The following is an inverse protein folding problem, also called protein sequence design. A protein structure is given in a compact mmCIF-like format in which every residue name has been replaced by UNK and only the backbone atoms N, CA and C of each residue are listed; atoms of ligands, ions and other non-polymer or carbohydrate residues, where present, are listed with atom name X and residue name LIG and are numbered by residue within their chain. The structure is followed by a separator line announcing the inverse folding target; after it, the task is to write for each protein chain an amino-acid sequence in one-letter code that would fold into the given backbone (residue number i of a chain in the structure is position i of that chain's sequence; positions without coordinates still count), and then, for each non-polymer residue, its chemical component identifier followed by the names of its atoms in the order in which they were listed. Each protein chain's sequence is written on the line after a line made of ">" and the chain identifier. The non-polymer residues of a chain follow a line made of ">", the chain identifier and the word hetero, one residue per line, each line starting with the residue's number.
data_IF_944667305237
#
_entry.id   IF_944667305237
#
_cell.length_a   1.000
_cell.length_b   1.000
_cell.length_c   1.000
_cell.angle_alpha   90.00
_cell.angle_beta   90.00
_cell.angle_gamma   90.00
#
_symmetry.space_group_name_H-M   'P 1'
#
loop_
_entity.id
_entity.type
_entity.pdbx_description
1 polymer ?
#
# COMPACT_ATOMS: atom_id res chain seq x y z
N UNK A 1 31.37 22.90 -52.55
CA UNK A 1 30.66 23.89 -51.65
C UNK A 1 30.56 22.89 -50.49
N UNK A 2 30.84 22.33 -49.41
CA UNK A 2 30.28 21.78 -48.53
C UNK A 2 29.66 22.69 -47.36
N UNK A 3 28.79 22.63 -47.00
CA UNK A 3 28.27 23.36 -45.71
C UNK A 3 27.39 22.01 -45.14
N UNK A 4 28.37 21.37 -43.65
CA UNK A 4 28.13 20.28 -43.22
C UNK A 4 26.97 21.39 -41.87
N UNK A 5 25.77 20.53 -41.36
CA UNK A 5 24.63 20.64 -40.69
C UNK A 5 25.05 19.44 -39.78
N UNK A 6 25.96 19.43 -38.46
CA UNK A 6 25.86 18.27 -37.64
C UNK A 6 24.38 18.09 -37.11
N UNK A 7 24.11 17.20 -37.11
CA UNK A 7 22.20 16.81 -36.98
C UNK A 7 22.23 16.00 -35.72
N UNK A 8 23.68 15.30 -34.91
CA UNK A 8 24.12 14.40 -33.92
C UNK A 8 23.51 14.71 -32.71
N UNK A 9 23.17 16.01 -32.51
CA UNK A 9 22.83 16.62 -31.22
C UNK A 9 21.71 16.13 -30.68
N UNK A 10 20.30 16.19 -31.46
CA UNK A 10 19.53 17.34 -31.16
C UNK A 10 18.56 15.28 -30.76
N UNK A 11 18.70 14.45 -31.35
CA UNK A 11 18.12 13.27 -31.50
C UNK A 11 18.58 11.92 -30.29
N UNK A 12 19.78 12.46 -29.64
CA UNK A 12 20.17 11.32 -28.43
C UNK A 12 19.32 12.14 -27.01
N UNK A 13 19.29 13.31 -26.97
CA UNK A 13 19.14 14.23 -25.72
C UNK A 13 17.25 13.88 -25.76
N UNK A 14 16.31 13.58 -26.36
CA UNK A 14 14.87 13.66 -26.35
C UNK A 14 14.57 12.42 -25.88
N UNK A 15 15.23 11.20 -26.55
CA UNK A 15 14.95 9.79 -26.20
C UNK A 15 15.39 9.46 -24.56
N UNK A 16 17.23 10.07 -24.11
CA UNK A 16 16.73 10.13 -22.93
C UNK A 16 16.16 10.57 -21.94
N UNK A 17 15.52 12.16 -21.89
CA UNK A 17 15.02 12.51 -21.08
C UNK A 17 13.20 11.66 -21.26
N UNK A 18 12.93 11.19 -22.52
CA UNK A 18 11.88 10.68 -22.02
C UNK A 18 11.56 9.39 -21.81
N UNK A 19 13.09 8.63 -22.09
CA UNK A 19 13.25 7.20 -20.45
C UNK A 19 13.68 7.77 -19.58
N UNK A 20 14.39 8.75 -19.32
CA UNK A 20 14.67 9.14 -18.04
C UNK A 20 13.56 10.20 -16.65
N UNK A 21 12.44 10.25 -17.80
CA UNK A 21 11.40 10.79 -17.31
C UNK A 21 10.11 9.86 -16.93
N UNK A 22 10.05 8.79 -17.74
CA UNK A 22 9.18 7.12 -17.66
C UNK A 22 9.86 6.59 -16.69
N UNK A 23 11.23 6.36 -16.54
CA UNK A 23 12.18 6.02 -15.32
C UNK A 23 11.76 6.05 -14.34
N UNK A 24 11.76 7.95 -13.81
CA UNK A 24 11.23 8.52 -12.79
C UNK A 24 9.16 8.35 -12.13
N UNK A 25 8.29 8.64 -13.27
CA UNK A 25 7.32 8.07 -13.12
C UNK A 25 6.90 6.42 -12.67
N UNK A 26 7.72 5.50 -13.30
CA UNK A 26 8.05 4.23 -13.08
C UNK A 26 8.70 3.84 -11.52
N UNK A 27 9.74 4.69 -10.98
CA UNK A 27 9.97 4.59 -10.33
C UNK A 27 9.30 5.39 -8.67
N UNK A 28 8.23 5.94 -8.90
CA UNK A 28 7.50 6.50 -7.97
C UNK A 28 6.40 5.83 -8.09
N UNK A 29 6.24 5.11 -9.28
CA UNK A 29 5.25 3.92 -9.50
C UNK A 29 5.65 2.61 -8.46
N UNK A 30 6.74 2.61 -8.62
CA UNK A 30 7.62 0.78 -8.16
C UNK A 30 7.53 0.84 -6.71
N UNK A 31 7.94 2.56 -6.13
CA UNK A 31 8.30 2.63 -4.82
C UNK A 31 6.46 2.35 -3.94
N UNK A 32 5.49 2.78 -4.89
CA UNK A 32 4.28 2.62 -4.63
C UNK A 32 3.28 1.82 -4.75
N UNK A 33 4.18 0.39 -5.19
CA UNK A 33 3.58 -1.23 -6.05
C UNK A 33 4.03 -1.64 -4.60
N UNK A 34 4.93 -1.76 -4.03
CA UNK A 34 5.60 -2.51 -3.27
C UNK A 34 5.92 -2.66 -1.99
N UNK A 35 4.95 -2.32 -1.36
CA UNK A 35 4.87 -2.75 0.14
C UNK A 35 4.90 -3.94 0.66
N UNK A 36 5.94 -4.66 1.05
CA UNK A 36 5.96 -5.66 1.96
C UNK A 36 4.38 -6.66 2.05
N UNK A 37 4.07 -6.54 3.10
CA UNK A 37 2.81 -6.24 3.68
C UNK A 37 1.67 -6.46 2.74
N UNK A 38 1.78 -5.36 1.38
CA UNK A 38 0.81 -4.93 0.37
C UNK A 38 0.81 -6.69 -0.25
N UNK A 39 2.30 -6.59 -0.95
CA UNK A 39 2.29 -7.99 -1.93
C UNK A 39 2.16 -9.49 -0.84
N UNK A 40 2.52 -9.51 -0.03
CA UNK A 40 2.26 -10.77 0.96
C UNK A 40 0.31 -10.84 1.07
N UNK A 41 -0.35 -9.68 0.83
CA UNK A 41 -2.13 -9.63 1.11
C UNK A 41 -2.47 -10.08 -0.20
N UNK A 42 -1.22 -9.56 -1.31
CA UNK A 42 -1.89 -9.68 -2.61
C UNK A 42 -1.74 -11.58 -2.81
N UNK A 43 -1.16 -11.93 -2.34
CA UNK A 43 -1.40 -13.74 -2.42
C UNK A 43 -2.29 -14.10 -1.69
N UNK A 44 -2.14 -13.72 -0.28
CA UNK A 44 -3.30 -13.94 0.60
C UNK A 44 -4.85 -14.16 -0.18
N UNK A 45 -4.93 -13.20 -0.84
CA UNK A 45 -6.43 -13.08 -1.80
C UNK A 45 -6.45 -14.07 -2.58
N UNK A 46 -5.26 -13.46 -3.66
CA UNK A 46 -5.75 -15.22 -5.01
C UNK A 46 -5.60 -16.24 -4.18
N UNK A 47 -5.04 -16.70 -3.32
CA UNK A 47 -4.62 -18.02 -2.82
C UNK A 47 -5.79 -18.65 -2.04
N UNK A 48 -6.75 -17.70 -1.35
CA UNK A 48 -7.24 -18.24 0.06
C UNK A 48 -8.30 -17.48 0.38
N UNK A 49 -8.45 -16.29 0.33
CA UNK A 49 -9.46 -15.29 0.95
C UNK A 49 -9.57 -14.34 -0.03
N UNK A 50 -10.83 -14.07 -1.06
CA UNK A 50 -10.55 -13.53 -2.52
C UNK A 50 -11.21 -11.66 -2.14
N UNK A 51 -12.18 -12.03 -0.84
CA UNK A 51 -12.55 -10.58 0.12
C UNK A 51 -11.34 -9.85 1.16
N UNK A 52 -10.18 -11.02 1.60
CA UNK A 52 -9.15 -10.62 2.54
C UNK A 52 -9.05 -11.13 3.83
N UNK A 53 -10.48 -11.77 4.52
CA UNK A 53 -11.04 -12.09 5.68
C UNK A 53 -10.72 -13.11 5.88
N UNK A 54 -11.70 -14.05 5.06
CA UNK A 54 -12.74 -15.36 5.52
C UNK A 54 -11.74 -16.41 4.40
N UNK A 55 -11.19 -17.48 5.00
CA UNK A 55 -11.06 -18.31 4.50
C UNK A 55 -11.13 -19.67 5.17
N UNK A 56 -11.03 -21.06 4.67
CA UNK A 56 -11.22 -22.17 4.97
C UNK A 56 -9.82 -22.49 5.82
N UNK A 57 -10.41 -22.77 6.64
CA UNK A 57 -9.45 -23.26 8.04
C UNK A 57 -8.83 -24.56 7.88
N UNK A 58 -8.28 -25.39 7.68
CA UNK A 58 -7.63 -26.72 7.71
C UNK A 58 -7.84 -27.23 9.07
N UNK A 59 -7.75 -26.91 10.25
CA UNK A 59 -7.71 -27.19 11.77
C UNK A 59 -9.65 -27.36 11.58
N UNK A 60 -10.07 -26.14 11.63
CA UNK A 60 -11.44 -26.04 11.65
C UNK A 60 -12.43 -26.54 10.69
N UNK A 61 -12.17 -26.78 9.71
CA UNK A 61 -12.74 -27.60 8.56
C UNK A 61 -13.99 -26.63 7.57
N UNK A 62 -13.90 -25.14 8.89
CA UNK A 62 -15.12 -24.52 8.22
C UNK A 62 -14.76 -22.91 7.80
N UNK A 63 -15.28 -22.02 6.92
CA UNK A 63 -14.68 -20.87 6.50
C UNK A 63 -14.63 -19.62 8.32
N UNK A 64 -14.04 -19.11 8.12
CA UNK A 64 -13.19 -18.36 9.29
C UNK A 64 -12.89 -17.72 8.85
N UNK A 65 -12.22 -16.35 10.04
CA UNK A 65 -11.44 -15.04 9.92
C UNK A 65 -10.57 -15.09 10.21
N UNK A 66 -8.93 -14.60 9.79
CA UNK A 66 -7.58 -14.67 9.66
C UNK A 66 -7.86 -13.49 10.24
N UNK A 67 -6.49 -13.40 10.72
CA UNK A 67 -5.80 -12.25 10.94
C UNK A 67 -3.87 -11.90 10.75
N UNK A 68 -3.22 -11.08 10.24
CA UNK A 68 -2.28 -10.73 9.83
C UNK A 68 -1.42 -10.80 10.93
N UNK A 69 -0.53 -11.58 11.13
CA UNK A 69 1.13 -11.96 11.91
C UNK A 69 2.22 -10.75 11.81
N UNK A 70 1.96 -9.45 11.67
CA UNK A 70 3.38 -8.72 10.86
C UNK A 70 4.50 -9.30 11.40
N UNK A 71 5.01 -9.70 11.85
CA UNK A 71 6.53 -10.49 12.25
C UNK A 71 6.46 -11.39 11.43
N UNK A 72 5.72 -11.76 10.91
CA UNK A 72 6.04 -13.38 9.86
C UNK A 72 4.94 -13.21 8.51
N UNK A 73 5.58 -14.28 7.46
CA UNK A 73 4.62 -14.05 6.42
C UNK A 73 3.68 -15.13 6.17
N UNK A 74 2.71 -15.21 7.59
CA UNK A 74 1.32 -15.80 8.14
C UNK A 74 0.11 -14.91 8.10
N UNK A 75 -0.96 -16.26 8.08
CA UNK A 75 -2.13 -15.45 9.00
C UNK A 75 -2.83 -16.84 9.60
N UNK A 76 -3.11 -16.30 10.57
CA UNK A 76 -3.72 -17.02 11.90
C UNK A 76 -5.26 -16.62 11.91
N UNK A 77 -5.81 -18.01 11.69
CA UNK A 77 -7.53 -18.35 12.30
C UNK A 77 -7.81 -18.07 13.93
N UNK A 78 -8.88 -17.10 13.89
CA UNK A 78 -9.00 -16.26 14.70
C UNK A 78 -9.67 -17.33 15.84
N UNK A 79 -10.16 -18.21 15.64
CA UNK A 79 -10.79 -19.05 16.55
C UNK A 79 -9.55 -20.58 17.16
N UNK A 80 -9.36 -21.37 15.99
CA UNK A 80 -7.84 -22.17 16.82
C UNK A 80 -6.77 -21.91 16.40
N UNK A 81 -6.04 -20.70 15.86
CA UNK A 81 -4.65 -20.18 16.09
C UNK A 81 -4.10 -20.75 14.79
N UNK A 82 -4.30 -21.58 14.05
CA UNK A 82 -4.12 -22.52 12.85
C UNK A 82 -3.53 -21.52 12.06
N UNK A 83 -2.48 -21.46 11.65
CA UNK A 83 -1.49 -20.51 10.50
C UNK A 83 -1.36 -20.74 9.37
N UNK A 84 -1.63 -19.98 8.34
CA UNK A 84 -1.73 -20.24 7.04
C UNK A 84 -0.34 -19.56 6.21
N UNK A 85 0.20 -20.11 5.71
CA UNK A 85 1.43 -19.32 4.72
C UNK A 85 1.19 -19.21 3.02
N UNK A 86 0.50 -17.83 3.06
CA UNK A 86 0.94 -17.33 1.53
C UNK A 86 1.44 -18.04 0.64
N UNK A 87 2.85 -18.08 0.95
CA UNK A 87 3.93 -18.19 0.19
C UNK A 87 4.65 -19.68 0.42
N UNK A 88 3.95 -20.55 1.14
CA UNK A 88 3.87 -22.09 1.37
C UNK A 88 3.77 -22.93 -0.24
N UNK A 89 4.79 -23.55 -0.99
CA UNK A 89 4.09 -24.25 -2.17
C UNK A 89 4.18 -23.05 -3.27
N UNK A 90 5.05 -22.44 -3.06
CA UNK A 90 4.94 -21.13 -4.31
C UNK A 90 7.07 -20.88 -4.60
N UNK A 91 7.22 -20.59 -5.79
CA UNK A 91 8.26 -19.85 -6.01
C UNK A 91 9.08 -18.86 -4.16
N UNK A 92 8.14 -18.42 -3.85
CA UNK A 92 8.25 -17.55 -2.55
C UNK A 92 9.07 -18.66 -1.11
N UNK A 93 8.82 -19.77 -1.20
CA UNK A 93 8.98 -20.59 -0.30
C UNK A 93 10.36 -20.89 -0.37
N UNK A 94 10.99 -20.12 1.31
CA UNK A 94 11.47 -20.51 1.90
C UNK A 94 12.77 -19.19 1.17
N UNK A 95 12.23 -18.43 0.75
CA UNK A 95 13.05 -17.34 0.01
C UNK A 95 13.41 -16.19 1.40
N UNK A 96 14.34 -16.12 1.66
CA UNK A 96 15.06 -14.64 2.38
C UNK A 96 15.08 -13.29 1.68
N UNK A 97 14.84 -13.61 -0.08
CA UNK A 97 14.29 -11.91 -0.49
C UNK A 97 12.79 -11.71 -0.08
N UNK A 98 13.13 -10.36 0.01
CA UNK A 98 11.75 -9.86 -0.03
C UNK A 98 10.66 -9.85 -0.99
N UNK A 99 9.04 -9.99 -0.73
CA UNK A 99 8.62 -10.18 -1.27
C UNK A 99 8.29 -9.16 -2.62
N UNK A 100 8.71 -7.96 -2.03
CA UNK A 100 8.85 -6.77 -3.16
C UNK A 100 9.68 -6.41 -4.18
N UNK A 101 10.98 -7.43 -3.78
CA UNK A 101 11.91 -7.59 -4.93
C UNK A 101 11.42 -8.52 -5.88
N UNK A 102 10.80 -9.50 -5.37
CA UNK A 102 10.14 -10.76 -6.74
C UNK A 102 8.97 -10.43 -6.76
N UNK A 103 8.08 -9.14 -7.22
CA UNK A 103 6.91 -8.61 -7.30
C UNK A 103 6.85 -8.11 -8.76
N UNK A 104 8.24 -7.27 -8.13
CA UNK A 104 8.82 -5.85 -8.91
C UNK A 104 9.15 -6.86 -10.30
N UNK A 105 10.29 -7.52 -10.06
CA UNK A 105 11.23 -8.41 -10.89
C UNK A 105 10.11 -9.44 -11.88
N UNK A 106 9.11 -10.09 -11.79
CA UNK A 106 7.41 -10.44 -12.33
C UNK A 106 7.06 -9.58 -13.24
N UNK A 107 6.72 -8.73 -12.44
CA UNK A 107 5.60 -7.09 -13.09
C UNK A 107 6.83 -6.51 -14.56
N UNK A 108 7.97 -6.45 -14.17
CA UNK A 108 8.86 -6.27 -15.02
C UNK A 108 9.05 -6.93 -16.32
N UNK A 109 9.57 -8.35 -15.72
CA UNK A 109 9.33 -9.23 -16.88
C UNK A 109 8.25 -9.46 -18.01
N UNK A 110 7.16 -9.68 -17.57
CA UNK A 110 5.95 -9.35 -18.10
C UNK A 110 6.03 -8.27 -18.82
N UNK A 111 5.62 -7.16 -18.16
CA UNK A 111 5.96 -5.63 -19.01
C UNK A 111 6.89 -5.36 -20.27
N UNK A 112 8.15 -6.70 -20.13
CA UNK A 112 9.13 -6.74 -20.84
C UNK A 112 9.08 -7.72 -21.52
N UNK A 113 7.73 -8.52 -21.90
CA UNK A 113 7.50 -9.58 -22.93
C UNK A 113 8.98 -10.58 -22.75
N UNK A 114 9.50 -11.09 -21.82
CA UNK A 114 10.95 -11.59 -21.62
C UNK A 114 11.86 -10.90 -21.46
N UNK A 115 12.49 -9.80 -22.43
CA UNK A 115 13.54 -8.99 -22.82
C UNK A 115 14.14 -8.08 -21.81
N UNK A 116 13.85 -8.49 -20.72
CA UNK A 116 14.53 -7.80 -19.87
C UNK A 116 15.71 -8.82 -19.21
N UNK A 117 17.01 -7.50 -18.96
CA UNK A 117 18.12 -8.02 -18.50
C UNK A 117 18.66 -7.78 -16.96
N UNK A 118 19.63 -8.93 -16.78
CA UNK A 118 19.95 -8.84 -15.14
C UNK A 118 20.65 -7.23 -15.08
N UNK A 119 21.39 -6.69 -15.38
CA UNK A 119 21.55 -5.27 -15.71
C UNK A 119 21.17 -4.59 -15.17
N UNK A 120 19.67 -4.66 -16.47
CA UNK A 120 19.04 -3.14 -16.21
C UNK A 120 18.26 -3.32 -14.93
N UNK A 121 17.45 -4.68 -14.32
CA UNK A 121 16.56 -4.55 -13.09
C UNK A 121 17.48 -4.52 -11.93
N UNK A 122 18.87 -4.90 -12.37
CA UNK A 122 19.94 -4.46 -10.98
C UNK A 122 19.98 -2.81 -10.99
N UNK A 123 20.10 -2.11 -11.74
CA UNK A 123 19.99 -0.85 -12.08
C UNK A 123 18.91 -0.19 -11.41
N UNK A 124 17.42 -1.00 -11.70
CA UNK A 124 16.74 -0.13 -11.62
C UNK A 124 15.87 -0.40 -10.41
N UNK A 125 16.24 -1.72 -9.22
CA UNK A 125 15.80 -2.11 -7.92
C UNK A 125 17.16 -1.59 -7.29
N UNK A 126 18.04 -1.44 -8.12
CA UNK A 126 19.20 -0.97 -6.55
C UNK A 126 19.91 -2.22 -5.82
N UNK A 127 20.12 -3.19 -6.80
CA UNK A 127 20.08 -4.37 -6.51
C UNK A 127 22.00 -4.89 -7.06
N UNK A 128 22.60 -5.87 -6.47
CA UNK A 128 23.97 -6.55 -7.11
C UNK A 128 23.52 -7.41 -8.32
N UNK A 129 24.20 -7.10 -9.33
CA UNK A 129 23.57 -7.97 -10.30
C UNK A 129 23.14 -9.47 -10.10
N UNK A 130 24.36 -9.88 -8.82
CA UNK A 130 24.29 -11.09 -9.00
C UNK A 130 23.23 -11.83 -8.09
N UNK A 131 22.67 -10.36 -7.29
CA UNK A 131 20.82 -10.73 -6.94
C UNK A 131 19.49 -10.53 -8.05
N UNK A 132 19.71 -9.84 -8.91
CA UNK A 132 19.19 -9.25 -10.04
C UNK A 132 19.31 -10.66 -10.91
N UNK A 133 20.16 -11.13 -11.40
CA UNK A 133 20.81 -12.28 -11.87
C UNK A 133 19.77 -13.78 -11.26
N UNK A 134 19.76 -13.58 -10.05
CA UNK A 134 19.65 -14.76 -9.30
C UNK A 134 18.06 -15.04 -9.55
N UNK A 135 17.74 -13.57 -9.22
CA UNK A 135 15.81 -13.24 -9.28
C UNK A 135 15.36 -13.79 -10.36
N UNK A 136 16.41 -12.92 -11.14
CA UNK A 136 15.34 -13.51 -12.78
C UNK A 136 15.57 -14.72 -13.18
N UNK A 137 16.79 -15.49 -12.97
CA UNK A 137 16.80 -16.73 -13.55
C UNK A 137 15.69 -17.63 -12.86
N UNK A 138 14.99 -17.27 -11.36
CA UNK A 138 14.47 -18.26 -11.04
C UNK A 138 12.55 -17.57 -11.13
N UNK A 139 12.76 -16.65 -11.54
CA UNK A 139 11.51 -15.82 -12.34
C UNK A 139 11.19 -16.32 -13.79
N UNK A 140 12.03 -17.01 -14.53
CA UNK A 140 11.87 -17.63 -15.75
C UNK A 140 11.90 -19.14 -15.58
N UNK A 141 12.82 -19.90 -14.87
CA UNK A 141 12.26 -21.28 -14.43
C UNK A 141 10.94 -21.41 -13.76
N UNK A 142 10.08 -20.31 -13.25
CA UNK A 142 9.10 -20.86 -12.66
C UNK A 142 7.56 -20.09 -13.58
N UNK A 143 8.21 -20.15 -14.75
CA UNK A 143 6.77 -19.28 -15.26
C UNK A 143 5.52 -19.81 -14.73
N UNK A 144 5.54 -20.99 -15.28
CA UNK A 144 4.03 -21.52 -15.08
C UNK A 144 3.56 -21.23 -13.87
N UNK A 145 3.97 -21.67 -12.55
CA UNK A 145 3.51 -21.16 -11.36
C UNK A 145 3.05 -19.46 -11.02
N UNK A 146 3.60 -18.85 -11.65
CA UNK A 146 3.74 -17.86 -11.67
C UNK A 146 2.47 -17.10 -12.78
N UNK A 147 2.12 -17.60 -13.88
CA UNK A 147 1.40 -17.61 -14.74
C UNK A 147 -0.13 -17.66 -14.15
N UNK A 148 -0.59 -19.00 -13.09
CA UNK A 148 -1.15 -19.87 -12.43
C UNK A 148 -1.52 -19.09 -11.47
N UNK A 149 -0.65 -18.11 -10.99
CA UNK A 149 -0.88 -16.59 -9.55
C UNK A 149 -1.28 -15.29 -10.67
N UNK A 150 -1.48 -15.25 -12.11
CA UNK A 150 -1.93 -14.59 -13.24
C UNK A 150 -2.75 -13.29 -12.04
N UNK A 151 -3.82 -13.84 -11.47
CA UNK A 151 -4.27 -12.01 -10.76
C UNK A 151 -3.33 -11.66 -9.60
N UNK A 152 -2.51 -12.26 -8.92
CA UNK A 152 -1.88 -11.90 -7.90
C UNK A 152 -0.70 -10.41 -8.26
N UNK A 153 -0.34 -10.47 -9.69
CA UNK A 153 0.45 -9.79 -9.97
C UNK A 153 -0.16 -7.89 -10.57
N UNK A 154 -1.69 -8.40 -10.97
CA UNK A 154 -2.26 -6.85 -10.67
C UNK A 154 -2.47 -6.30 -9.62
N UNK A 155 -1.04 -5.82 -9.21
CA UNK A 155 -1.30 -5.23 -7.66
C UNK A 155 -1.96 -3.75 -7.80
N UNK A 156 -3.41 -3.69 -7.65
CA UNK A 156 -4.43 -3.33 -7.59
C UNK A 156 -3.66 -2.31 -6.26
N UNK A 157 -2.96 -1.01 -5.26
CA UNK A 157 -2.47 -0.95 -4.51
C UNK A 157 -4.29 -1.60 -3.39
N UNK A 158 -3.52 -2.25 -2.61
CA UNK A 158 -4.43 -2.21 -1.61
C UNK A 158 -4.75 -1.79 -0.29
N UNK A 159 -5.93 -1.54 0.02
CA UNK A 159 -5.98 -0.36 1.46
C UNK A 159 -5.41 -1.24 2.94
N UNK A 160 -4.62 -0.91 3.51
CA UNK A 160 -3.97 -1.73 4.54
C UNK A 160 -5.21 -2.28 5.24
N UNK A 161 -5.24 -3.28 5.78
CA UNK A 161 -6.73 -3.28 7.27
C UNK A 161 -6.48 -2.79 7.93
N UNK A 162 -7.49 -2.84 8.55
CA UNK A 162 -8.31 -1.80 9.65
C UNK A 162 -7.20 -2.51 11.11
N UNK A 163 -6.95 -0.94 12.07
CA UNK A 163 -5.83 -1.06 12.96
C UNK A 163 -6.94 -2.24 14.14
N UNK A 164 -6.58 -2.57 15.29
CA UNK A 164 -6.97 -3.33 16.25
C UNK A 164 -7.68 -2.42 17.20
N UNK A 165 -8.03 -1.47 16.94
CA UNK A 165 -9.23 -0.48 17.42
C UNK A 165 -10.84 -0.52 17.20
N UNK A 166 -10.28 -1.59 15.33
CA UNK A 166 -11.66 -1.42 14.79
C UNK A 166 -12.01 -0.09 13.81
N UNK A 167 -10.57 0.68 14.17
CA UNK A 167 -11.09 2.10 13.09
C UNK A 167 -10.94 2.09 11.47
N UNK A 168 -11.57 2.29 11.15
CA UNK A 168 -10.81 2.34 9.54
C UNK A 168 -9.75 3.09 9.35
N UNK A 169 -8.94 2.44 8.87
CA UNK A 169 -7.62 3.19 8.09
C UNK A 169 -7.73 4.54 7.68
N UNK A 170 -8.94 4.82 6.89
CA UNK A 170 -9.27 6.07 6.46
C UNK A 170 -9.52 6.88 7.43
N UNK A 171 -10.23 6.40 8.83
CA UNK A 171 -10.08 7.71 9.78
C UNK A 171 -9.06 7.42 10.77
N UNK A 172 -7.91 7.07 10.62
CA UNK A 172 -6.59 7.13 11.21
C UNK A 172 -5.78 8.30 10.08
N UNK A 173 -6.29 8.04 9.12
CA UNK A 173 -5.60 9.38 8.31
C UNK A 173 -6.55 11.06 8.82
N UNK A 174 -7.75 10.56 8.75
CA UNK A 174 -8.42 11.57 9.00
C UNK A 174 -7.89 12.19 10.41
N UNK A 175 -7.78 11.40 11.65
CA UNK A 175 -7.37 11.86 12.55
C UNK A 175 -5.79 12.29 12.42
N UNK A 176 -4.97 11.64 11.80
CA UNK A 176 -3.33 12.10 11.70
C UNK A 176 -3.86 13.25 11.12
N UNK A 177 -4.45 13.28 9.84
CA UNK A 177 -4.58 14.98 8.83
C UNK A 177 -5.00 16.03 10.07
N UNK A 178 -5.94 15.82 11.18
CA UNK A 178 -6.47 16.48 11.98
C UNK A 178 -5.42 17.00 13.05
N UNK A 179 -4.90 15.86 13.65
CA UNK A 179 -3.52 16.17 14.51
C UNK A 179 -2.19 16.85 13.78
N UNK A 180 -2.11 17.20 12.50
CA UNK A 180 -1.17 17.86 12.27
C UNK A 180 -1.57 19.84 11.71
N UNK A 181 -2.82 19.56 11.19
CA UNK A 181 -3.57 20.83 11.29
C UNK A 181 -3.53 21.27 12.13
N UNK A 182 -3.77 20.92 13.50
CA UNK A 182 -3.58 21.42 15.11
C UNK A 182 -2.77 21.88 15.67
N UNK A 183 -2.03 21.49 15.18
CA UNK A 183 0.15 21.25 15.80
C UNK A 183 1.07 22.18 14.31
N UNK A 184 0.81 22.13 12.99
CA UNK A 184 1.45 23.04 12.13
C UNK A 184 1.03 24.19 11.37
N UNK A 185 -0.51 23.91 11.54
CA UNK A 185 -1.28 24.36 10.85
C UNK A 185 -1.98 23.78 9.03
N UNK A 186 -3.15 24.36 8.42
CA UNK A 186 -3.34 23.93 6.81
C UNK A 186 -2.40 24.04 6.06
N UNK A 187 -1.24 24.81 6.06
CA UNK A 187 -0.52 24.84 4.34
C UNK A 187 0.36 23.96 5.09
N UNK A 188 0.81 23.68 6.14
CA UNK A 188 2.04 22.49 6.54
C UNK A 188 1.53 21.10 6.67
N UNK A 189 -0.33 21.27 6.35
CA UNK A 189 -0.34 19.62 6.30
C UNK A 189 -0.58 18.95 4.96
N UNK A 190 0.82 18.98 4.73
CA UNK A 190 1.11 17.96 3.04
C UNK A 190 0.97 16.09 3.66
N UNK A 191 0.28 15.74 2.14
CA UNK A 191 0.38 14.37 2.17
C UNK A 191 1.71 13.38 3.23
N UNK A 192 2.61 14.21 2.97
CA UNK A 192 3.94 13.32 3.45
C UNK A 192 3.63 13.41 4.62
N UNK A 193 3.44 14.78 5.55
CA UNK A 193 3.61 15.00 6.42
C UNK A 193 2.11 14.60 7.59
N UNK A 194 1.01 14.37 6.93
CA UNK A 194 -0.08 13.15 7.43
C UNK A 194 0.33 11.55 7.36
N UNK A 195 0.92 11.39 6.03
CA UNK A 195 1.41 9.64 6.25
C UNK A 195 2.53 9.68 7.65
N UNK A 196 3.62 10.68 7.80
CA UNK A 196 4.32 10.48 8.88
C UNK A 196 4.03 10.65 10.36
N UNK A 197 2.91 11.17 10.25
CA UNK A 197 2.39 11.05 11.46
C UNK A 197 1.68 10.29 11.79
N UNK A 198 0.74 9.74 10.65
CA UNK A 198 0.13 7.86 11.08
C UNK A 198 1.30 7.14 11.16
N UNK A 199 2.68 7.31 10.41
CA UNK A 199 3.42 5.89 10.76
C UNK A 199 3.50 5.24 9.39
N UNK A 200 2.84 6.00 8.25
CA UNK A 200 2.33 5.00 7.12
C UNK A 200 3.06 5.60 5.99
N UNK A 201 3.23 5.06 4.57
CA UNK A 201 3.40 5.55 3.42
C UNK A 201 3.07 7.19 3.18
N UNK A 202 3.68 7.61 1.98
CA UNK A 202 2.57 9.10 1.40
C UNK A 202 1.59 8.16 0.46
N UNK A 203 2.06 7.02 -0.16
CA UNK A 203 0.76 6.37 -1.04
C UNK A 203 -0.06 5.91 -0.33
N UNK A 204 -0.10 5.34 0.64
CA UNK A 204 -0.95 4.98 1.21
C UNK A 204 -2.10 6.40 1.81
N UNK A 205 -1.86 7.09 1.57
CA UNK A 205 -2.38 8.35 1.46
C UNK A 205 -3.13 8.73 0.42
N UNK A 206 -2.28 8.92 -0.78
CA UNK A 206 -3.01 8.75 -1.97
C UNK A 206 -4.18 8.40 -2.60
N UNK A 207 -4.29 6.60 -1.84
CA UNK A 207 -5.12 5.97 -2.13
C UNK A 207 -6.74 5.99 -1.50
N UNK A 208 -6.67 6.48 0.18
CA UNK A 208 -7.95 6.90 0.51
C UNK A 208 -8.23 8.51 -0.23
N UNK A 209 -7.42 9.49 -0.76
CA UNK A 209 -7.34 10.60 -1.22
C UNK A 209 -6.78 11.19 -2.21
N UNK A 210 -7.40 11.67 -3.44
CA UNK A 210 -6.72 11.71 -4.55
C UNK A 210 -5.84 13.11 -3.96
N UNK A 211 -6.22 14.05 -3.24
CA UNK A 211 -5.19 15.04 -2.80
C UNK A 211 -5.42 15.63 -2.10
N UNK A 212 -4.62 16.62 -1.46
CA UNK A 212 -4.71 17.51 -0.09
C UNK A 212 -5.70 17.97 0.70
N UNK A 213 -6.50 18.32 -0.38
CA UNK A 213 -7.76 19.36 -0.14
C UNK A 213 -9.26 18.35 -0.03
N UNK A 214 -9.31 17.26 -0.32
CA UNK A 214 -10.16 16.12 0.09
C UNK A 214 -9.72 15.56 1.40
N UNK A 215 -8.21 15.32 1.91
CA UNK A 215 -7.85 14.93 3.09
C UNK A 215 -8.83 16.13 4.08
N UNK A 216 -8.51 17.25 3.69
CA UNK A 216 -8.82 18.31 4.73
C UNK A 216 -9.96 18.61 4.54
N UNK A 217 -10.98 18.79 3.53
CA UNK A 217 -12.47 18.75 3.77
C UNK A 217 -12.97 17.21 4.42
N UNK A 218 -12.34 16.05 4.12
CA UNK A 218 -13.37 14.70 5.35
C UNK A 218 -12.56 15.29 6.37
N UNK A 219 -11.60 15.30 7.07
CA UNK A 219 -11.43 15.89 8.31
C UNK A 219 -11.74 16.79 8.90
N UNK A 220 -12.82 18.07 8.57
CA UNK A 220 -13.45 18.74 8.70
C UNK A 220 -14.80 18.20 8.92
N UNK A 221 -15.18 17.95 8.00
CA UNK A 221 -16.66 17.23 7.95
C UNK A 221 -16.89 16.02 9.17
N UNK A 222 -15.99 14.88 8.80
CA UNK A 222 -15.41 14.43 10.22
C UNK A 222 -15.67 15.07 11.62
N UNK A 223 -15.18 16.17 12.07
CA UNK A 223 -14.96 17.24 13.11
C UNK A 223 -15.84 18.18 13.00
N UNK A 224 -17.03 18.24 12.40
CA UNK A 224 -18.02 18.60 12.37
C UNK A 224 -19.44 17.73 12.80
N UNK A 225 -19.45 16.50 12.13
CA UNK A 225 -19.95 15.60 12.86
C UNK A 225 -20.14 15.54 14.07
N UNK A 226 -18.56 15.15 14.51
CA UNK A 226 -18.10 14.59 16.14
C UNK A 226 -18.86 15.91 16.84
N UNK A 227 -18.64 17.01 16.56
CA UNK A 227 -18.98 18.53 16.89
C UNK A 227 -20.55 18.18 17.27
N UNK A 228 -21.23 18.21 16.25
CA UNK A 228 -22.60 18.22 16.12
C UNK A 228 -23.34 17.45 17.28
N UNK A 229 -23.22 15.64 16.68
CA UNK A 229 -23.37 14.91 18.07
C UNK A 229 -23.12 15.10 19.40
N UNK A 230 -22.20 15.49 19.77
CA UNK A 230 -21.78 15.81 21.04
C UNK A 230 -22.59 17.08 21.14
N UNK A 231 -23.04 17.92 20.69
CA UNK A 231 -24.05 19.02 20.96
C UNK A 231 -25.28 18.49 21.04
N UNK A 232 -25.49 17.90 20.24
CA UNK A 232 -27.08 16.98 20.52
C UNK A 232 -27.25 16.29 21.50
N UNK A 233 -26.05 15.83 22.17
CA UNK A 233 -26.41 14.90 23.37
C UNK A 233 -26.40 15.56 24.31
N UNK A 234 -25.30 16.86 24.49
CA UNK A 234 -25.57 17.86 25.32
C UNK A 234 -27.06 18.55 25.04
N UNK A 235 -27.41 19.09 24.66
CA UNK A 235 -28.99 19.59 23.91
C UNK A 235 -30.56 18.19 24.11
N UNK A 236 -29.81 17.10 23.97
CA UNK A 236 -30.74 15.63 24.83
C UNK A 236 -30.96 15.21 26.14
N UNK A 237 -29.97 15.95 26.81
CA UNK A 237 -29.56 15.64 28.00
C UNK A 237 -30.68 16.36 28.56
N UNK A 238 -31.12 15.71 29.95
CA UNK A 238 -32.62 16.30 30.55
C UNK A 238 -31.83 17.65 31.45
N UNK A 239 -32.73 18.59 30.70
CA UNK A 239 -31.54 19.57 31.75
C UNK A 239 -31.70 19.93 33.41
N UNK A 240 -30.29 19.80 33.42
CA UNK A 240 -30.33 19.92 35.18
C UNK A 240 -31.08 21.04 35.75
N UNK A 241 -32.37 20.66 36.05
CA UNK A 241 -33.02 21.79 36.92
C UNK A 241 -32.41 22.76 37.70
N UNK A 242 -32.46 24.29 37.33
CA UNK A 242 -31.36 25.13 38.17
C UNK A 242 -32.26 25.19 39.27
N UNK A 243 -31.44 25.25 40.64
CA UNK A 243 -32.15 25.55 41.80
C UNK A 243 -32.78 26.94 41.80
N UNK A 244 -34.12 27.20 41.87
CA UNK A 244 -34.77 28.68 42.43
C UNK A 244 -34.33 28.76 43.75
N UNK A 245 -33.69 29.23 43.31
CA UNK A 245 -33.30 30.09 44.99
C UNK A 245 -34.53 31.26 44.89
N UNK A 246 -35.02 31.50 46.43
CA UNK A 246 -35.71 31.49 47.02
C UNK A 246 -34.94 32.65 47.97
N UNK A 247 -34.99 33.86 47.22
CA UNK A 247 -35.13 35.18 47.76
C UNK A 247 -35.86 35.49 48.40
N UNK A 248 -35.58 35.57 50.15
CA UNK A 248 -36.48 35.74 50.97
C UNK A 248 -36.44 37.41 51.51
#
# INVERSE_FOLDING_TARGET
>A
MFIQINTYSWFANSASRLRQSIRTELRGQMDMILDEDACLEQLWRVRFSPDGRHARCRRCAEERTFHRLHNRRVYSCAHCGEQLSPTAKTLFHGSSTPLRLWFAAIVRERASGGRLTAQSLADELGLSYATAWRLLKKVREHRDEIDALAPAWQVKPVAPAPDETGRSREEQLLQAARAVVVADGLDATTIRAVARHAGLSTGVVHYYFENKNQILVKALRQANDEACGRRDAIMAAPGRARPSGSLA
#
